data_IF_580298134621
#
_entry.id   IF_580298134621
#
_cell.length_a   1.000
_cell.length_b   1.000
_cell.length_c   1.000
_cell.angle_alpha   90.00
_cell.angle_beta   90.00
_cell.angle_gamma   90.00
#
_symmetry.space_group_name_H-M   'P 1'
#
loop_
_entity.id
_entity.type
_entity.pdbx_description
1 polymer ?
#
# COMPACT_ATOMS: atom_id res chain seq x y z
N UNK A 1 2.29 0.87 -17.58
CA UNK A 1 1.50 0.63 -16.35
C UNK A 1 3.31 0.08 -15.74
N UNK A 2 2.91 -0.09 -14.12
CA UNK A 2 4.11 -0.56 -13.70
C UNK A 2 4.04 -2.38 -13.90
N UNK A 3 4.67 -3.06 -13.92
CA UNK A 3 5.50 -4.34 -14.37
C UNK A 3 4.33 -5.20 -13.42
N UNK A 4 4.51 -5.17 -12.38
CA UNK A 4 4.08 -5.49 -11.00
C UNK A 4 2.22 -5.34 -11.35
N UNK A 5 1.89 -4.99 -12.00
CA UNK A 5 0.32 -5.24 -11.91
C UNK A 5 -0.12 -5.72 -13.19
N UNK A 6 0.36 -6.62 -13.72
CA UNK A 6 0.26 -7.66 -14.98
C UNK A 6 0.62 -8.74 -14.28
N UNK A 7 0.37 -9.10 -13.77
CA UNK A 7 -0.31 -11.16 -13.27
C UNK A 7 -0.50 -11.15 -12.01
N UNK A 8 -0.44 -10.15 -10.65
CA UNK A 8 -0.52 -10.55 -9.84
C UNK A 8 -2.17 -9.97 -9.67
N UNK A 9 -2.82 -9.17 -9.91
CA UNK A 9 -3.91 -8.68 -9.89
C UNK A 9 -4.94 -8.72 -10.94
N UNK A 10 -5.82 -9.33 -10.81
CA UNK A 10 -6.91 -9.47 -11.83
C UNK A 10 -7.24 -8.20 -12.67
N UNK A 11 -7.33 -7.22 -13.74
CA UNK A 11 -7.82 -6.47 -13.93
C UNK A 11 -8.92 -6.07 -14.47
N UNK A 12 -10.11 -6.62 -13.29
CA UNK A 12 -11.51 -6.81 -13.54
C UNK A 12 -12.03 -6.04 -12.46
N UNK A 13 -11.77 -5.91 -11.07
CA UNK A 13 -12.18 -5.43 -9.88
C UNK A 13 -11.71 -4.39 -9.43
N UNK A 14 -11.89 -3.18 -9.47
CA UNK A 14 -11.18 -2.04 -8.36
C UNK A 14 -12.45 -2.40 -7.28
N UNK A 15 -11.41 -2.63 -5.67
CA UNK A 15 -12.20 -2.85 -4.97
C UNK A 15 -13.02 -1.94 -4.43
N UNK A 16 -14.28 -2.79 -4.09
CA UNK A 16 -15.62 -1.44 -3.33
C UNK A 16 -14.83 -0.70 -2.21
N UNK A 17 -14.21 0.32 -2.62
CA UNK A 17 -13.98 1.36 -1.47
C UNK A 17 -14.94 2.04 -1.02
N UNK A 18 -15.01 1.94 0.63
CA UNK A 18 -16.20 3.12 0.99
C UNK A 18 -15.15 3.98 1.66
N UNK A 19 -14.46 5.51 1.18
CA UNK A 19 -13.80 5.83 1.64
C UNK A 19 -14.47 6.42 3.46
N UNK A 20 -13.15 5.96 4.28
CA UNK A 20 -13.73 6.53 6.05
C UNK A 20 -12.43 6.87 6.48
N UNK A 21 -12.27 8.10 6.87
CA UNK A 21 -10.90 8.55 7.46
C UNK A 21 -10.72 7.54 8.93
N UNK A 22 -11.21 6.99 9.20
CA UNK A 22 -10.98 6.35 10.82
C UNK A 22 -10.13 5.28 10.12
N UNK A 23 -9.58 4.98 8.60
CA UNK A 23 -8.81 3.78 8.57
C UNK A 23 -9.53 3.17 7.62
N UNK A 24 -8.90 3.24 6.20
CA UNK A 24 -10.43 2.55 4.91
C UNK A 24 -9.43 1.08 5.13
N UNK A 25 -10.31 0.17 4.28
CA UNK A 25 -10.20 -0.67 4.17
C UNK A 25 -10.71 -1.53 2.83
N UNK A 26 -9.86 -1.77 1.80
CA UNK A 26 -10.01 -2.10 1.09
C UNK A 26 -9.89 -3.93 0.71
N UNK A 27 -10.06 -4.14 -0.42
CA UNK A 27 -9.67 -5.58 -0.64
C UNK A 27 -9.52 -5.86 -2.39
N UNK A 28 -8.31 -6.49 -2.23
CA UNK A 28 -7.86 -7.01 -3.60
C UNK A 28 -7.72 -7.99 -3.56
N UNK A 29 -7.73 -8.59 -5.40
CA UNK A 29 -7.83 -10.04 -6.09
C UNK A 29 -6.50 -10.22 -6.00
N UNK A 30 -5.65 -11.31 -6.16
CA UNK A 30 -4.77 -12.24 -6.25
C UNK A 30 -4.90 -12.60 -7.66
N UNK A 31 -4.18 -12.46 -8.82
CA UNK A 31 -4.37 -13.52 -9.96
C UNK A 31 -4.85 -15.06 -9.80
N UNK A 32 -5.72 -15.68 -10.54
CA UNK A 32 -6.19 -17.09 -10.31
C UNK A 32 -5.60 -17.78 -9.79
N UNK A 33 -4.46 -17.80 -10.14
CA UNK A 33 -3.12 -18.91 -10.00
C UNK A 33 -2.12 -19.01 -9.04
N UNK A 34 -2.60 -17.63 -7.99
CA UNK A 34 -1.63 -17.24 -6.90
C UNK A 34 -2.39 -17.01 -5.90
N UNK A 35 -1.77 -17.72 -4.83
CA UNK A 35 -2.15 -17.60 -3.51
C UNK A 35 -1.63 -16.25 -2.69
N UNK A 36 -0.81 -15.88 -2.94
CA UNK A 36 0.11 -14.40 -2.12
C UNK A 36 0.53 -13.28 -3.10
N UNK A 37 0.85 -12.38 -2.41
CA UNK A 37 1.66 -11.44 -3.26
C UNK A 37 3.20 -11.37 -3.41
N UNK A 38 3.50 -12.04 -4.26
CA UNK A 38 5.23 -12.55 -4.24
C UNK A 38 5.44 -12.45 -5.54
N UNK A 39 6.78 -12.71 -6.06
CA UNK A 39 6.75 -12.73 -7.64
C UNK A 39 6.22 -13.48 -8.66
N UNK A 40 6.37 -14.89 -8.02
CA UNK A 40 5.43 -16.11 -8.76
C UNK A 40 4.09 -16.26 -8.30
N UNK A 41 3.59 -15.85 -7.36
CA UNK A 41 2.38 -15.75 -6.66
C UNK A 41 2.12 -16.72 -5.56
N UNK A 42 3.18 -17.60 -5.72
CA UNK A 42 3.38 -18.24 -4.41
C UNK A 42 4.14 -18.72 -3.31
N UNK A 43 3.30 -19.40 -1.93
CA UNK A 43 4.02 -19.16 -0.60
C UNK A 43 4.52 -20.65 -0.67
N UNK A 44 5.36 -20.32 0.22
CA UNK A 44 6.38 -21.77 1.17
C UNK A 44 5.96 -21.27 2.74
N UNK A 45 5.13 -20.14 2.78
CA UNK A 45 4.73 -20.01 4.76
C UNK A 45 2.99 -20.61 4.96
N UNK A 46 3.25 -20.92 6.25
CA UNK A 46 1.95 -21.76 6.29
C UNK A 46 0.83 -20.32 6.51
N UNK A 47 -0.45 -20.80 5.48
CA UNK A 47 -1.77 -19.36 5.50
C UNK A 47 -1.87 -19.30 6.92
N UNK A 48 -2.60 -18.67 7.40
CA UNK A 48 -3.32 -18.14 8.32
C UNK A 48 -4.09 -18.56 9.05
N UNK A 49 -4.32 -18.86 10.17
CA UNK A 49 -5.56 -19.49 10.79
C UNK A 49 -6.71 -18.93 10.71
N UNK A 50 -8.15 -19.65 10.33
CA UNK A 50 -9.16 -18.91 11.03
C UNK A 50 -9.78 -17.97 9.12
N UNK A 51 -8.64 -17.84 7.97
CA UNK A 51 -8.81 -17.44 7.15
C UNK A 51 -10.18 -18.20 6.56
N UNK A 52 -11.43 -17.46 6.70
CA UNK A 52 -12.55 -17.56 4.99
C UNK A 52 -12.17 -18.63 3.90
N UNK A 53 -12.66 -18.90 2.95
CA UNK A 53 -12.53 -19.52 1.33
C UNK A 53 -12.94 -17.66 0.74
N UNK A 54 -13.55 -17.06 0.92
CA UNK A 54 -13.78 -15.77 0.29
C UNK A 54 -12.59 -15.09 0.80
N UNK A 55 -11.74 -14.80 2.35
CA UNK A 55 -10.93 -14.15 2.14
C UNK A 55 -9.21 -14.74 1.46
N UNK A 56 -9.57 -15.55 1.52
CA UNK A 56 -8.23 -16.78 0.98
C UNK A 56 -8.17 -16.14 -0.70
N UNK A 57 -9.72 -16.18 -1.31
CA UNK A 57 -10.16 -16.05 -2.64
C UNK A 57 -9.65 -14.34 -3.07
N UNK A 58 -10.07 -13.46 -2.32
CA UNK A 58 -9.46 -12.35 -2.34
C UNK A 58 -7.99 -11.61 -1.90
N UNK A 59 -7.10 -12.24 -1.29
CA UNK A 59 -6.42 -12.74 -1.35
C UNK A 59 -5.25 -11.59 -1.09
N UNK A 60 -5.64 -10.20 -0.39
CA UNK A 60 -5.24 -9.10 -0.31
C UNK A 60 -5.87 -7.90 0.51
N UNK A 61 -6.09 -7.63 1.95
CA UNK A 61 -6.52 -6.52 2.46
C UNK A 61 -5.69 -5.37 2.60
N UNK A 62 -6.08 -4.19 2.42
CA UNK A 62 -5.47 -2.83 2.52
C UNK A 62 -6.19 -2.12 3.76
N UNK A 63 -5.49 -1.73 4.88
CA UNK A 63 -6.16 -0.87 5.30
C UNK A 63 -5.05 0.45 5.89
N UNK A 64 -5.30 1.68 5.74
CA UNK A 64 -5.08 2.64 6.26
C UNK A 64 -4.93 3.29 7.22
N UNK A 65 -4.29 3.70 8.05
CA UNK A 65 -4.21 4.89 9.15
C UNK A 65 -3.82 5.92 8.73
N UNK A 66 -4.86 7.54 8.34
CA UNK A 66 -3.98 8.59 8.22
C UNK A 66 -3.23 9.27 8.49
N UNK A 67 -2.37 9.00 7.87
CA UNK A 67 -1.28 9.96 8.03
C UNK A 67 0.01 9.48 8.03
N UNK A 68 0.09 8.31 8.30
CA UNK A 68 1.93 7.70 8.60
C UNK A 68 1.67 6.49 9.07
N UNK A 69 0.39 5.23 8.54
CA UNK A 69 0.89 3.49 8.75
C UNK A 69 -0.11 3.54 8.15
N UNK A 70 0.22 2.35 7.51
CA UNK A 70 -0.61 1.16 6.63
C UNK A 70 -0.18 0.16 6.93
N UNK A 71 -1.21 -1.19 6.63
CA UNK A 71 -1.22 -2.54 6.71
C UNK A 71 -1.93 -2.98 5.08
N UNK A 72 -0.72 -3.95 4.96
CA UNK A 72 -1.46 -5.17 3.79
C UNK A 72 -1.08 -6.40 4.31
N UNK A 73 -2.56 -7.35 4.24
CA UNK A 73 -2.19 -8.34 4.77
C UNK A 73 -2.84 -9.73 3.61
N UNK A 74 -2.08 -10.33 3.66
CA UNK A 74 -2.27 -11.66 2.84
C UNK A 74 -2.01 -12.88 3.35
N UNK A 75 -2.80 -13.69 2.64
CA UNK A 75 -3.05 -15.02 3.28
C UNK A 75 -2.02 -15.81 3.95
N UNK A 76 -0.68 -15.11 3.97
CA UNK A 76 0.59 -15.65 4.69
C UNK A 76 1.17 -15.26 5.22
N UNK A 77 1.37 -13.33 5.13
CA UNK A 77 2.39 -12.55 5.96
C UNK A 77 1.70 -11.30 5.75
N UNK A 78 1.69 -10.65 6.90
CA UNK A 78 1.43 -9.33 7.03
C UNK A 78 2.50 -8.44 6.73
N UNK A 79 2.31 -7.11 5.64
CA UNK A 79 3.29 -6.20 6.25
C UNK A 79 2.75 -5.06 6.42
N UNK A 80 3.45 -4.14 7.32
CA UNK A 80 2.59 -2.54 8.11
C UNK A 80 4.09 -1.83 7.20
N UNK A 81 3.64 -0.92 7.45
CA UNK A 81 4.48 0.70 6.61
C UNK A 81 4.31 1.63 7.55
N UNK A 82 5.24 1.97 8.01
CA UNK A 82 5.37 3.21 8.70
C UNK A 82 6.26 4.34 7.62
N UNK A 83 5.68 5.52 7.81
CA UNK A 83 5.97 6.79 7.07
C UNK A 83 6.06 7.98 8.34
N UNK A 84 7.83 7.94 8.56
CA UNK A 84 8.42 8.53 9.36
C UNK A 84 9.08 9.65 8.62
N UNK A 85 8.55 11.14 8.71
CA UNK A 85 9.26 12.33 8.75
C UNK A 85 10.02 12.49 9.03
N UNK A 86 11.02 13.13 8.47
CA UNK A 86 12.68 13.37 8.61
C UNK A 86 12.79 14.86 8.53
N UNK A 87 11.62 15.28 7.66
CA UNK A 87 11.90 16.78 7.49
C UNK A 87 10.68 17.46 6.13
N UNK A 88 10.30 18.45 5.93
CA UNK A 88 9.81 18.69 4.59
C UNK A 88 9.79 18.12 3.54
N UNK A 89 11.21 17.41 2.97
CA UNK A 89 11.80 16.35 2.13
C UNK A 89 11.80 15.67 2.04
N UNK A 90 12.15 14.91 3.47
CA UNK A 90 12.53 13.66 3.27
C UNK A 90 11.53 12.82 4.52
N UNK A 91 11.53 11.71 4.05
CA UNK A 91 10.38 10.36 4.79
C UNK A 91 11.20 8.97 4.68
N UNK A 92 11.39 8.47 5.90
CA UNK A 92 11.80 7.00 6.10
C UNK A 92 10.87 5.93 5.94
N UNK A 93 10.82 5.06 5.27
CA UNK A 93 9.80 4.28 5.34
C UNK A 93 10.41 2.91 6.07
N UNK A 94 9.41 2.95 6.78
CA UNK A 94 9.95 1.26 8.19
C UNK A 94 8.92 0.45 7.73
N UNK A 95 9.48 -1.14 7.32
CA UNK A 95 8.81 -2.13 6.77
C UNK A 95 8.95 -3.03 7.77
N UNK A 96 7.88 -3.45 8.32
CA UNK A 96 7.83 -4.69 9.13
C UNK A 96 6.87 -6.05 8.34
N UNK A 97 7.69 -7.30 8.88
CA UNK A 97 6.68 -8.30 7.95
C UNK A 97 6.26 -9.51 8.90
N UNK A 98 5.08 -9.56 9.29
CA UNK A 98 4.63 -10.61 10.62
C UNK A 98 4.22 -11.50 9.85
N UNK A 99 4.61 -13.15 10.47
CA UNK A 99 4.63 -14.10 9.97
C UNK A 99 3.70 -14.90 10.89
N UNK A 100 3.02 -16.00 10.30
CA UNK A 100 2.12 -16.65 11.52
C UNK A 100 2.17 -17.15 12.82
N UNK A 101 1.98 -17.21 13.67
CA UNK A 101 2.71 -17.84 14.94
C UNK A 101 3.56 -18.86 14.66
N UNK A 102 3.48 -20.04 14.18
CA UNK A 102 3.65 -20.96 13.50
C UNK A 102 4.42 -21.12 12.14
N UNK A 103 5.21 -19.86 11.46
CA UNK A 103 5.55 -20.21 10.56
C UNK A 103 6.06 -21.17 9.54
N UNK A 104 6.98 -22.58 10.54
CA UNK A 104 7.55 -23.31 10.36
C UNK A 104 9.64 -23.06 10.30
N UNK A 105 9.95 -23.54 9.47
CA UNK A 105 11.49 -23.17 9.06
C UNK A 105 11.53 -21.99 7.87
N UNK A 106 11.85 -20.97 8.82
CA UNK A 106 12.05 -19.62 7.74
C UNK A 106 13.26 -20.01 7.80
N UNK A 107 13.31 -19.54 6.82
CA UNK A 107 15.37 -19.53 5.94
C UNK A 107 15.17 -17.89 5.57
N UNK A 108 16.80 -17.53 4.93
CA UNK A 108 16.87 -16.42 4.54
C UNK A 108 16.10 -16.47 2.89
N UNK A 109 16.26 -17.39 2.23
CA UNK A 109 15.73 -17.30 1.07
C UNK A 109 14.04 -16.85 0.65
N UNK A 110 13.21 -17.53 2.19
CA UNK A 110 12.00 -17.11 2.36
C UNK A 110 11.55 -16.16 2.65
N UNK A 111 12.48 -14.97 3.35
CA UNK A 111 12.62 -14.04 3.59
C UNK A 111 12.88 -12.74 2.82
N UNK A 112 13.38 -13.61 1.55
CA UNK A 112 13.84 -12.53 0.08
C UNK A 112 12.58 -12.74 -0.98
N UNK A 113 12.13 -14.05 -0.71
CA UNK A 113 10.88 -14.45 -1.56
C UNK A 113 9.71 -13.41 -1.45
N UNK A 114 9.65 -13.32 -0.50
CA UNK A 114 7.89 -12.65 0.58
C UNK A 114 8.52 -11.20 0.43
N UNK A 115 9.92 -10.41 0.07
CA UNK A 115 10.43 -9.15 0.28
C UNK A 115 10.78 -8.54 -1.12
N UNK A 116 10.60 -9.40 -2.43
CA UNK A 116 10.92 -9.19 -3.35
C UNK A 116 10.60 -8.27 -4.58
N UNK A 117 8.70 -8.99 -4.07
CA UNK A 117 7.87 -8.18 -5.09
C UNK A 117 7.27 -6.68 -4.23
N UNK A 118 7.20 -6.95 -3.27
CA UNK A 118 7.34 -5.55 -2.32
C UNK A 118 8.12 -4.53 -2.20
N UNK A 119 9.54 -4.84 -2.30
CA UNK A 119 10.49 -4.18 -2.29
C UNK A 119 10.56 -3.24 -3.52
N UNK A 120 10.49 -4.53 -4.71
CA UNK A 120 10.22 -3.51 -6.26
C UNK A 120 9.06 -2.54 -6.67
N UNK A 121 8.00 -2.68 -5.91
CA UNK A 121 7.16 -1.71 -6.32
C UNK A 121 7.79 -0.63 -5.30
N UNK A 122 7.99 -1.00 -4.03
CA UNK A 122 8.56 0.23 -3.34
C UNK A 122 9.83 1.30 -3.91
N UNK A 123 10.73 0.54 -4.38
CA UNK A 123 11.65 1.18 -5.13
C UNK A 123 11.25 2.12 -6.48
N UNK A 124 9.99 1.58 -6.83
CA UNK A 124 9.43 2.21 -8.35
C UNK A 124 8.34 3.50 -7.76
N UNK A 125 8.22 2.86 -7.12
CA UNK A 125 6.98 4.37 -6.35
C UNK A 125 7.61 5.32 -5.42
N UNK A 126 8.68 4.96 -5.14
CA UNK A 126 9.53 5.86 -4.18
C UNK A 126 10.44 7.30 -5.60
N UNK A 127 10.93 6.14 -6.76
CA UNK A 127 11.20 7.36 -7.77
C UNK A 127 10.09 7.81 -8.33
N UNK A 128 9.20 7.56 -8.46
CA UNK A 128 8.11 8.25 -8.72
C UNK A 128 7.82 9.23 -8.34
N UNK A 129 7.85 9.64 -6.64
CA UNK A 129 7.35 10.20 -5.47
C UNK A 129 8.39 11.66 -5.76
N UNK A 130 10.14 11.00 -5.73
CA UNK A 130 11.17 11.64 -5.63
C UNK A 130 11.01 12.42 -7.02
N UNK A 131 10.93 11.94 -8.37
CA UNK A 131 10.71 12.80 -9.29
C UNK A 131 9.52 13.64 -9.72
N UNK A 132 8.54 13.53 -9.06
CA UNK A 132 7.35 13.95 -8.47
C UNK A 132 7.44 15.28 -7.77
N UNK A 133 8.29 15.12 -6.34
CA UNK A 133 8.87 16.12 -5.77
C UNK A 133 9.87 16.77 -6.64
N UNK A 134 10.17 17.09 -7.28
CA UNK A 134 11.00 17.73 -8.34
C UNK A 134 10.72 18.42 -9.38
N UNK A 135 9.06 17.83 -9.50
CA UNK A 135 8.20 18.72 -10.69
C UNK A 135 7.73 19.86 -10.08
N UNK A 136 7.01 19.66 -8.95
CA UNK A 136 6.21 20.32 -7.95
C UNK A 136 6.80 21.58 -7.38
N UNK A 137 8.41 21.78 -7.79
CA UNK A 137 9.53 22.45 -7.11
C UNK A 137 9.55 23.44 -8.30
N UNK A 138 9.27 22.88 -9.60
CA UNK A 138 9.16 24.14 -10.72
C UNK A 138 8.62 25.01 -10.76
N UNK A 139 9.38 25.84 -11.59
CA UNK A 139 8.54 27.29 -11.80
C UNK A 139 7.15 27.62 -12.72
N UNK A 140 7.08 26.62 -13.50
CA UNK A 140 6.06 26.66 -13.45
C UNK A 140 4.76 25.79 -13.43
N UNK A 141 4.81 24.96 -12.11
CA UNK A 141 3.87 24.19 -11.63
C UNK A 141 3.11 25.31 -10.63
N UNK A 142 1.61 25.08 -10.57
CA UNK A 142 1.02 26.41 -9.67
C UNK A 142 0.23 25.23 -9.18
N UNK A 143 -0.78 24.42 -9.41
CA UNK A 143 -1.30 23.37 -9.10
C UNK A 143 -1.44 21.55 -9.78
N UNK A 144 -2.03 20.39 -8.43
CA UNK A 144 -1.97 19.70 -9.22
C UNK A 144 -3.52 19.20 -9.87
N UNK A 145 -4.10 18.37 -10.47
CA UNK A 145 -5.51 18.30 -10.58
C UNK A 145 -5.03 16.54 -10.35
N UNK A 146 -6.26 16.31 -9.46
CA UNK A 146 -6.87 14.89 -8.74
C UNK A 146 -7.71 14.46 -10.12
N UNK A 147 -7.75 12.85 -10.51
CA UNK A 147 -8.92 12.72 -11.18
C UNK A 147 -9.73 11.74 -10.17
N UNK A 148 -10.88 11.27 -10.27
CA UNK A 148 -12.30 10.83 -9.17
C UNK A 148 -11.02 9.13 -9.02
N UNK A 149 -9.95 8.42 -9.37
CA UNK A 149 -9.20 7.51 -9.07
C UNK A 149 -8.21 7.96 -8.19
N UNK A 150 -8.36 9.16 -7.86
CA UNK A 150 -6.97 9.59 -6.79
C UNK A 150 -7.98 10.13 -5.22
N UNK A 151 -9.13 9.96 -5.35
CA UNK A 151 -10.05 10.61 -4.45
C UNK A 151 -9.47 10.64 -2.70
N UNK A 152 -8.91 9.12 -2.65
CA UNK A 152 -7.89 8.88 -1.06
C UNK A 152 -6.78 10.17 -1.03
N UNK A 153 -6.17 10.74 -2.14
CA UNK A 153 -5.57 11.43 -2.07
C UNK A 153 -6.38 12.64 -1.73
N UNK A 154 -7.31 13.03 -2.25
CA UNK A 154 -8.25 14.09 -1.84
C UNK A 154 -8.65 14.03 -0.20
N UNK A 155 -9.15 13.19 0.33
CA UNK A 155 -9.41 12.76 1.35
C UNK A 155 -8.49 13.08 2.30
N UNK A 156 -7.46 12.38 2.41
CA UNK A 156 -6.20 13.07 3.03
C UNK A 156 -5.70 14.29 2.94
N UNK A 157 -6.33 14.81 1.90
CA UNK A 157 -5.86 16.61 2.05
C UNK A 157 -6.76 17.60 3.07
N UNK A 158 -7.88 16.77 2.68
CA UNK A 158 -9.41 17.53 3.44
C UNK A 158 -9.09 17.07 5.01
N UNK A 159 -8.72 15.68 5.36
CA UNK A 159 -8.08 15.54 6.67
C UNK A 159 -6.82 16.55 7.47
N UNK A 160 -6.14 16.43 6.46
CA UNK A 160 -5.07 17.58 6.58
C UNK A 160 -5.63 18.93 7.22
N UNK A 161 -6.33 19.37 5.98
CA UNK A 161 -7.01 20.62 6.41
C UNK A 161 -7.81 20.89 7.70
N UNK A 162 -8.46 20.02 8.01
CA UNK A 162 -9.53 19.88 9.54
C UNK A 162 -8.26 19.88 10.28
N UNK A 163 -7.16 18.87 10.42
CA UNK A 163 -6.47 19.05 11.26
C UNK A 163 -5.33 19.96 11.72
N UNK A 164 -5.09 20.78 10.56
CA UNK A 164 -4.18 22.07 10.79
C UNK A 164 -5.09 23.06 11.06
N UNK A 165 -6.75 23.16 11.40
CA UNK A 165 -7.42 24.21 11.70
C UNK A 165 -6.81 25.16 10.23
N UNK A 166 -8.12 25.03 9.54
CA UNK A 166 -8.20 26.28 8.37
C UNK A 166 -8.25 27.82 9.06
N UNK A 167 -6.52 28.18 9.18
CA UNK A 167 -6.48 29.71 9.32
C UNK A 167 -6.86 30.11 8.46
N UNK A 168 -8.06 30.75 8.63
CA UNK A 168 -9.28 31.74 7.60
C UNK A 168 -8.21 32.25 6.62
N UNK A 169 -8.05 31.62 5.45
CA UNK A 169 -7.62 32.06 4.53
C UNK A 169 -8.64 32.57 3.54
N UNK A 170 -9.32 33.92 4.72
CA UNK A 170 -10.07 34.77 3.38
C UNK A 170 -8.94 35.88 3.58
N UNK A 171 -8.80 35.78 2.09
CA UNK A 171 -8.20 37.10 1.92
C UNK A 171 -7.66 36.70 -0.12
#
# INVERSE_FOLDING_TARGET
MPVYAKGVFDDGDLPDWEPRFDGDKGFGHVAEDATTWTMDGKTELPLFEGLTDQERDDGLIFMDIIGTFYLVAHADYVRTVRLVPKGPESTDLVIDWLLPANPGDVCADTIERIKALPMLVIEQDGAACELNQQGIKSRPFDHGILVPQEYAVWDFHEWLRDRLGEADVSD
#
